data_IF_058101046302
#
_entry.id   IF_058101046302
#
_cell.length_a   1.000
_cell.length_b   1.000
_cell.length_c   1.000
_cell.angle_alpha   90.00
_cell.angle_beta   90.00
_cell.angle_gamma   90.00
#
_symmetry.space_group_name_H-M   'P 1'
#
loop_
_entity.id
_entity.type
_entity.pdbx_description
1 polymer ?
#
# COMPACT_ATOMS: atom_id res chain seq x y z
N UNK A 1 10.37 -8.08 12.23
CA UNK A 1 9.17 -7.94 12.16
C UNK A 1 8.65 -6.38 13.00
N UNK A 2 7.86 -5.57 11.83
CA UNK A 2 7.17 -4.34 12.43
C UNK A 2 5.78 -4.60 12.11
N UNK A 3 4.99 -4.02 12.89
CA UNK A 3 3.18 -4.13 12.57
C UNK A 3 2.56 -3.13 12.79
N UNK A 4 1.94 -2.21 12.36
CA UNK A 4 1.70 -1.00 12.58
C UNK A 4 -0.09 -1.01 12.10
N UNK A 5 -0.85 0.08 12.37
CA UNK A 5 -2.19 0.15 11.51
C UNK A 5 -2.63 1.61 10.87
N UNK A 6 -2.74 1.63 9.95
CA UNK A 6 -3.60 2.73 9.36
C UNK A 6 -4.92 3.03 9.12
N UNK A 7 -5.61 3.89 9.25
CA UNK A 7 -6.99 4.61 9.04
C UNK A 7 -7.36 5.61 7.77
N UNK A 8 -7.99 5.60 6.99
CA UNK A 8 -8.96 5.77 5.98
C UNK A 8 -9.86 6.41 5.86
N UNK A 9 -10.40 7.43 5.50
CA UNK A 9 -11.42 7.65 4.88
C UNK A 9 -12.10 7.26 3.67
N UNK A 10 -13.57 6.88 3.16
CA UNK A 10 -14.21 6.96 2.13
C UNK A 10 -15.15 7.94 1.99
N UNK A 11 -15.08 8.67 0.95
CA UNK A 11 -16.36 9.90 0.82
C UNK A 11 -17.76 9.49 0.68
N UNK A 12 -18.69 9.88 0.20
CA UNK A 12 -20.19 9.62 0.18
C UNK A 12 -20.12 9.17 -1.72
N UNK A 13 -19.01 9.50 -2.49
CA UNK A 13 -18.93 8.68 -3.23
C UNK A 13 -18.24 7.63 -3.69
N UNK A 14 -17.99 6.80 -2.60
CA UNK A 14 -16.87 5.70 -2.27
C UNK A 14 -15.36 6.16 -3.23
N UNK A 15 -15.02 7.42 -2.77
CA UNK A 15 -13.66 7.74 -3.29
C UNK A 15 -12.85 7.85 -2.10
N UNK A 16 -11.60 7.77 -2.31
CA UNK A 16 -10.51 7.76 -1.55
C UNK A 16 -9.28 9.05 -2.27
N UNK A 17 -9.04 9.72 -1.94
CA UNK A 17 -8.20 10.58 -3.02
C UNK A 17 -6.69 9.75 -2.18
N UNK A 18 -5.32 9.84 -3.08
CA UNK A 18 -4.44 9.36 -2.50
C UNK A 18 -3.70 9.89 -1.31
N UNK A 19 -3.59 9.12 -0.19
CA UNK A 19 -3.09 9.14 1.20
C UNK A 19 -2.31 8.30 2.17
N UNK A 20 -1.63 8.60 2.39
CA UNK A 20 -0.38 8.31 2.77
C UNK A 20 -0.37 7.94 4.34
N UNK A 21 -0.07 6.92 5.18
CA UNK A 21 0.57 6.86 6.48
C UNK A 21 2.11 6.43 6.33
N UNK A 22 2.64 6.30 7.18
CA UNK A 22 4.15 7.03 8.00
C UNK A 22 3.80 5.72 9.06
N UNK A 23 4.94 4.64 8.45
CA UNK A 23 5.58 3.45 9.38
C UNK A 23 7.45 4.41 9.79
N UNK A 24 7.76 4.87 11.15
CA UNK A 24 8.23 5.37 11.69
C UNK A 24 9.84 4.05 11.59
N UNK A 25 10.71 4.39 10.99
CA UNK A 25 12.23 3.42 10.92
C UNK A 25 12.98 3.86 11.98
N UNK A 26 12.86 4.60 12.59
CA UNK A 26 14.15 5.48 13.53
C UNK A 26 14.74 4.58 14.26
N UNK A 27 14.28 3.69 14.70
CA UNK A 27 15.09 2.59 15.41
C UNK A 27 15.90 1.70 14.97
N UNK A 28 15.58 1.57 13.61
CA UNK A 28 16.09 0.77 12.51
C UNK A 28 17.43 1.07 11.70
N UNK A 29 16.84 2.84 11.49
CA UNK A 29 18.35 3.47 10.85
C UNK A 29 19.11 4.16 11.28
N UNK A 30 20.04 4.60 11.15
CA UNK A 30 20.50 5.45 11.70
C UNK A 30 21.89 6.08 10.44
N UNK A 31 22.02 6.91 10.03
CA UNK A 31 22.54 7.03 9.11
C UNK A 31 24.37 7.41 9.93
N UNK A 32 24.53 7.85 10.87
CA UNK A 32 25.68 8.58 11.45
C UNK A 32 26.16 6.98 11.98
N UNK A 33 25.58 5.79 11.94
CA UNK A 33 26.15 5.16 12.05
C UNK A 33 26.43 3.75 10.82
N UNK A 34 25.72 4.21 9.93
CA UNK A 34 25.60 3.24 8.73
C UNK A 34 24.35 2.11 9.20
N UNK A 35 23.88 2.19 9.45
CA UNK A 35 22.67 1.28 10.27
C UNK A 35 21.33 1.32 9.24
N UNK A 36 21.17 0.57 8.43
CA UNK A 36 20.01 0.20 7.56
C UNK A 36 19.28 -0.96 8.14
N UNK A 37 17.90 -1.05 6.99
CA UNK A 37 16.63 -1.79 7.48
C UNK A 37 16.69 -2.61 5.97
N UNK A 38 16.96 -3.66 5.56
CA UNK A 38 16.50 -4.19 4.14
C UNK A 38 14.89 -4.87 4.53
N UNK A 39 13.61 -4.37 3.61
CA UNK A 39 12.71 -4.89 4.19
C UNK A 39 12.86 -6.40 2.88
N UNK A 40 12.16 -6.83 2.87
CA UNK A 40 11.93 -8.27 2.74
C UNK A 40 10.71 -8.65 1.95
N UNK A 41 9.78 -8.01 2.95
CA UNK A 41 8.08 -8.48 2.91
C UNK A 41 7.63 -7.19 3.40
N UNK A 42 6.27 -6.90 2.60
CA UNK A 42 5.47 -5.98 3.24
C UNK A 42 4.10 -6.67 3.09
N UNK A 43 3.39 -7.00 4.08
CA UNK A 43 1.97 -7.68 3.84
C UNK A 43 0.92 -6.98 4.61
N UNK A 44 -0.44 -6.23 3.81
CA UNK A 44 -1.30 -5.94 4.09
C UNK A 44 -2.66 -6.88 4.37
N UNK A 45 -3.77 -5.99 5.32
CA UNK A 45 -4.96 -6.45 5.65
C UNK A 45 -5.79 -5.53 5.43
N UNK A 46 -6.83 -5.60 3.96
CA UNK A 46 -7.48 -4.20 4.14
C UNK A 46 -9.06 -4.67 5.36
N UNK A 47 -9.30 -3.89 6.49
CA UNK A 47 -10.22 -3.47 7.21
C UNK A 47 -11.11 -3.34 7.68
N UNK A 48 -12.72 -3.10 7.70
CA UNK A 48 -13.69 -2.56 8.07
C UNK A 48 -14.21 -2.73 9.29
N UNK A 49 -13.65 -1.66 10.28
CA UNK A 49 -14.08 -1.90 11.69
C UNK A 49 -15.92 -2.13 12.16
N UNK A 50 -16.49 -1.51 11.06
CA UNK A 50 -17.61 -1.61 11.49
C UNK A 50 -18.39 -2.60 11.07
N UNK A 51 -17.79 -3.61 10.35
CA UNK A 51 -18.52 -4.63 10.17
C UNK A 51 -18.14 -5.96 11.24
N UNK A 52 -19.09 -6.60 11.72
CA UNK A 52 -18.94 -7.36 13.00
C UNK A 52 -17.63 -8.24 12.86
N UNK A 53 -16.94 -8.47 12.30
CA UNK A 53 -16.12 -9.41 11.78
C UNK A 53 -14.39 -8.31 11.04
N UNK A 54 -14.75 -7.07 10.72
CA UNK A 54 -13.63 -6.39 11.00
C UNK A 54 -13.53 -6.47 9.53
N UNK A 55 -13.66 -7.32 8.56
CA UNK A 55 -13.23 -7.69 7.36
C UNK A 55 -14.53 -6.93 6.32
N UNK A 56 -13.35 -6.44 5.15
CA UNK A 56 -13.81 -6.19 4.25
C UNK A 56 -14.76 -6.35 3.69
N UNK A 57 -15.98 -6.18 2.94
CA UNK A 57 -16.50 -6.71 1.44
C UNK A 57 -16.36 -7.47 0.25
N UNK A 58 -15.30 -8.19 0.20
CA UNK A 58 -15.14 -8.63 -1.37
C UNK A 58 -15.66 -7.67 -2.89
N UNK A 59 -16.90 -7.93 -2.82
CA UNK A 59 -17.84 -7.09 -3.45
C UNK A 59 -17.11 -5.66 -2.92
N UNK A 60 -16.62 -5.26 -3.30
CA UNK A 60 -16.20 -3.60 -3.16
C UNK A 60 -17.18 -2.48 -4.17
N UNK A 61 -18.44 -3.47 -4.58
CA UNK A 61 -19.44 -2.15 -5.30
C UNK A 61 -20.52 -3.62 -5.54
N UNK A 62 -21.63 -2.82 -5.45
CA UNK A 62 -23.29 -3.49 -5.98
C UNK A 62 -23.90 -2.80 -6.70
N UNK A 63 -23.13 -1.72 -7.56
CA UNK A 63 -23.73 -1.36 -8.13
C UNK A 63 -23.14 -1.66 -10.03
N UNK A 64 -24.35 -2.58 -10.67
CA UNK A 64 -24.21 -2.86 -11.55
C UNK A 64 -23.48 -1.83 -13.16
N UNK A 65 -22.19 -2.50 -13.40
CA UNK A 65 -21.78 -1.34 -14.75
C UNK A 65 -20.62 -0.59 -13.82
N UNK A 66 -21.06 -0.53 -12.77
CA UNK A 66 -19.56 0.15 -12.20
C UNK A 66 -18.00 -0.79 -12.01
N UNK A 67 -17.13 -0.17 -11.89
CA UNK A 67 -15.81 -0.72 -11.54
C UNK A 67 -14.81 0.05 -10.30
N UNK A 68 -15.02 -0.93 -9.15
CA UNK A 68 -14.76 0.03 -7.86
C UNK A 68 -13.10 -0.63 -7.42
N UNK A 69 -12.37 -0.14 -7.28
CA UNK A 69 -11.22 -0.90 -7.46
C UNK A 69 -10.27 0.15 -5.74
N UNK A 70 -9.12 -0.62 -5.08
CA UNK A 70 -8.46 -0.18 -3.97
C UNK A 70 -6.76 -0.39 -4.31
N UNK A 71 -6.42 0.51 -4.24
CA UNK A 71 -4.50 0.07 -4.69
C UNK A 71 -3.74 0.45 -3.13
N UNK A 72 -3.28 0.25 -3.01
CA UNK A 72 -2.31 0.19 -2.01
C UNK A 72 -0.61 -0.20 -2.25
N UNK A 73 0.48 0.72 -1.75
CA UNK A 73 1.70 0.43 -2.32
C UNK A 73 2.38 0.65 -0.89
N UNK A 74 3.68 -0.10 -0.52
CA UNK A 74 5.23 0.41 0.10
C UNK A 74 5.64 1.37 -0.91
N UNK A 75 6.35 2.77 -0.56
CA UNK A 75 7.26 3.18 -1.56
C UNK A 75 7.88 4.13 -0.16
N UNK A 76 9.18 4.79 -0.67
CA UNK A 76 10.09 5.45 0.11
C UNK A 76 9.70 7.28 -0.04
N UNK A 77 8.91 7.47 -1.60
CA UNK A 77 8.89 8.23 -2.40
C UNK A 77 7.90 8.91 -2.32
N UNK A 78 7.07 10.36 -1.94
CA UNK A 78 5.78 10.31 -2.29
C UNK A 78 4.75 10.64 -3.22
N UNK A 79 4.18 10.20 -3.77
CA UNK A 79 3.48 10.71 -5.34
C UNK A 79 2.60 11.80 -5.25
N UNK A 80 2.36 12.27 -6.41
CA UNK A 80 1.33 12.98 -6.35
C UNK A 80 0.13 12.61 -6.57
N UNK A 81 0.19 11.85 -7.38
CA UNK A 81 -1.32 10.74 -8.04
C UNK A 81 -0.95 9.41 -8.19
N UNK A 82 -2.08 8.39 -7.49
CA UNK A 82 -2.08 6.99 -7.80
C UNK A 82 -1.77 6.73 -8.92
N UNK A 83 -2.15 7.16 -9.85
CA UNK A 83 -2.17 6.72 -11.35
C UNK A 83 -0.84 6.28 -12.15
N UNK A 84 0.18 7.21 -10.73
CA UNK A 84 1.87 7.27 -11.96
C UNK A 84 2.53 6.11 -11.02
N UNK A 85 1.46 5.08 -10.01
CA UNK A 85 2.37 4.29 -9.11
C UNK A 85 2.25 3.11 -10.13
N UNK A 86 2.81 2.71 -10.56
CA UNK A 86 3.51 1.02 -11.04
C UNK A 86 4.31 0.23 -10.69
N UNK A 87 4.60 -0.87 -11.03
CA UNK A 87 5.63 -1.77 -10.71
C UNK A 87 6.99 -1.20 -11.24
N UNK A 88 6.97 -0.21 -12.38
CA UNK A 88 8.19 0.28 -12.90
C UNK A 88 8.62 1.83 -12.47
N UNK A 89 7.64 2.01 -11.97
CA UNK A 89 7.88 3.21 -10.91
C UNK A 89 8.89 3.39 -9.77
N UNK A 90 9.92 4.39 -10.02
CA UNK A 90 10.82 4.53 -8.66
C UNK A 90 10.33 4.66 -7.28
N UNK A 91 11.12 3.61 -6.58
CA UNK A 91 11.31 3.87 -5.18
C UNK A 91 9.85 2.81 -4.82
N UNK A 92 8.85 2.37 -5.49
CA UNK A 92 7.88 1.47 -5.34
C UNK A 92 8.21 -0.03 -4.49
N UNK A 93 8.49 -0.26 -3.56
CA UNK A 93 8.25 -1.66 -2.76
C UNK A 93 7.26 -2.89 -2.74
N UNK A 94 6.03 -2.43 -3.14
CA UNK A 94 5.08 -3.70 -3.46
C UNK A 94 4.02 -2.92 -3.50
N UNK A 95 2.70 -3.75 -4.13
CA UNK A 95 1.84 -3.15 -4.67
C UNK A 95 0.76 -4.28 -4.52
N UNK A 96 -0.28 -3.79 -3.85
CA UNK A 96 -1.48 -4.77 -4.06
C UNK A 96 -2.92 -3.79 -4.86
N UNK A 97 -3.94 -4.93 -5.72
CA UNK A 97 -4.76 -4.10 -6.26
C UNK A 97 -6.19 -5.10 -5.75
N UNK A 98 -6.90 -4.54 -5.44
CA UNK A 98 -8.32 -5.35 -5.42
C UNK A 98 -9.33 -4.63 -6.66
N UNK A 99 -9.91 -5.46 -7.32
CA UNK A 99 -10.82 -4.63 -8.15
C UNK A 99 -12.13 -5.49 -7.90
N UNK A 100 -13.16 -4.94 -8.36
CA UNK A 100 -14.45 -5.57 -7.69
C UNK A 100 -15.20 -4.97 -9.70
N UNK A 101 -16.05 -5.42 -10.42
CA UNK A 101 -16.96 -5.13 -11.55
C UNK A 101 -18.49 -6.14 -11.85
N UNK A 102 -18.91 -5.35 -11.58
CA UNK A 102 -20.65 -6.00 -11.09
C UNK A 102 -20.98 -6.19 -12.94
N UNK A 103 -20.89 -7.05 -13.41
CA UNK A 103 -21.53 -6.59 -15.31
C UNK A 103 -23.16 -7.27 -14.41
N UNK A 104 -23.89 -6.63 -15.51
CA UNK A 104 -25.93 -6.95 -16.28
C UNK A 104 -25.85 -8.13 -16.45
N UNK A 105 -26.34 -9.12 -16.03
CA UNK A 105 -27.03 -10.37 -17.11
C UNK A 105 -28.37 -10.07 -17.24
N UNK A 106 -28.61 -11.17 -17.78
CA UNK A 106 -30.05 -10.60 -18.40
C UNK A 106 -31.17 -11.17 -17.61
N UNK A 107 -31.04 -11.91 -16.22
CA UNK A 107 -31.66 -12.06 -15.40
C UNK A 107 -30.76 -12.35 -13.79
N UNK A 108 -29.61 -11.71 -13.50
CA UNK A 108 -28.52 -11.85 -12.19
C UNK A 108 -27.64 -11.07 -12.16
N UNK A 109 -27.40 -10.06 -11.87
CA UNK A 109 -25.99 -9.51 -11.51
C UNK A 109 -24.90 -10.77 -10.76
N UNK A 110 -23.73 -10.52 -12.23
CA UNK A 110 -22.24 -11.16 -11.93
C UNK A 110 -21.29 -10.53 -11.48
N UNK A 111 -20.70 -10.82 -10.48
CA UNK A 111 -19.56 -10.14 -9.76
C UNK A 111 -18.00 -10.64 -10.33
N UNK A 112 -17.18 -10.25 -10.54
CA UNK A 112 -15.86 -10.47 -10.63
C UNK A 112 -14.95 -9.42 -9.84
N UNK A 113 -14.59 -10.30 -9.09
CA UNK A 113 -13.61 -9.56 -8.04
C UNK A 113 -12.08 -10.28 -8.09
N UNK A 114 -11.03 -9.37 -8.44
CA UNK A 114 -9.47 -9.67 -8.80
C UNK A 114 -8.56 -9.29 -7.22
N UNK A 115 -7.88 -9.60 -6.54
CA UNK A 115 -6.84 -9.42 -5.81
C UNK A 115 -5.56 -10.06 -6.12
N UNK A 116 -4.57 -8.78 -6.68
CA UNK A 116 -3.00 -9.16 -7.11
C UNK A 116 -2.54 -8.65 -6.60
N UNK A 117 -1.51 -8.49 -5.82
CA UNK A 117 -0.07 -8.20 -5.26
C UNK A 117 1.30 -9.09 -5.27
N UNK A 118 2.01 -7.71 -6.21
CA UNK A 118 2.91 -8.11 -5.81
C UNK A 118 4.37 -7.59 -4.93
N UNK A 119 4.22 -8.43 -4.16
CA UNK A 119 5.03 -8.35 -2.79
C UNK A 119 6.83 -7.74 -3.02
N UNK A 120 7.27 -7.61 -1.81
CA UNK A 120 8.91 -7.23 -2.31
C UNK A 120 9.51 -8.56 -2.55
N UNK A 121 9.36 -9.40 -2.22
CA UNK A 121 10.05 -10.31 -3.42
C UNK A 121 9.33 -10.56 -4.82
N UNK A 122 8.67 -10.00 -5.32
CA UNK A 122 8.78 -9.70 -6.70
C UNK A 122 9.26 -8.81 -7.31
N UNK A 123 8.98 -8.02 -6.63
CA UNK A 123 9.93 -6.36 -6.98
C UNK A 123 11.77 -6.27 -7.10
N UNK A 124 11.95 -6.86 -5.46
CA UNK A 124 12.93 -6.68 -4.81
C UNK A 124 14.02 -8.23 -4.78
N UNK A 125 13.92 -8.83 -4.88
CA UNK A 125 14.36 -10.28 -4.44
C UNK A 125 15.07 -10.17 -3.62
N UNK A 126 16.19 -9.74 -3.78
CA UNK A 126 17.16 -9.67 -2.44
C UNK A 126 16.84 -8.85 -1.19
N UNK A 127 15.68 -8.10 -1.21
CA UNK A 127 15.19 -7.12 -0.31
C UNK A 127 15.78 -5.40 -0.39
N UNK A 128 14.53 -4.73 -0.19
CA UNK A 128 14.75 -3.36 -0.72
C UNK A 128 15.68 -2.28 0.82
N UNK A 129 16.63 -2.12 0.49
CA UNK A 129 17.56 -1.24 1.76
C UNK A 129 16.66 0.08 1.78
N UNK A 130 16.32 0.64 2.89
CA UNK A 130 15.91 2.04 3.49
C UNK A 130 16.63 2.94 4.56
N UNK A 131 16.40 3.22 4.58
CA UNK A 131 17.33 4.91 5.07
C UNK A 131 16.23 5.87 5.68
N UNK A 132 15.06 5.57 5.60
CA UNK A 132 14.07 6.56 5.82
C UNK A 132 13.04 6.08 6.26
N UNK A 133 11.64 6.26 6.21
CA UNK A 133 11.02 6.14 7.11
C UNK A 133 9.59 5.63 6.24
N UNK A 134 9.05 4.45 6.45
CA UNK A 134 8.05 3.91 4.76
C UNK A 134 7.07 4.61 4.76
N UNK A 135 6.90 5.31 3.40
CA UNK A 135 5.41 5.61 3.04
C UNK A 135 4.31 4.43 2.79
N UNK A 136 3.33 4.40 2.79
CA UNK A 136 2.10 3.58 2.87
C UNK A 136 1.14 4.15 2.04
N UNK A 137 1.11 4.19 0.52
CA UNK A 137 0.07 4.78 -0.52
C UNK A 137 -1.47 4.20 -0.29
N UNK A 138 -2.50 4.77 -0.02
CA UNK A 138 -3.75 4.22 -0.69
C UNK A 138 -4.67 4.76 -0.99
N UNK A 139 -5.42 4.51 -2.35
CA UNK A 139 -6.10 5.40 -2.81
C UNK A 139 -7.62 4.64 -3.13
N UNK A 140 -8.73 4.73 -3.40
CA UNK A 140 -9.57 4.09 -3.44
C UNK A 140 -11.25 4.93 -4.57
N UNK A 141 -11.68 3.63 -5.61
CA UNK A 141 -12.35 4.54 -6.63
C UNK A 141 -13.50 3.45 -6.89
N UNK A 142 -15.00 4.82 -6.07
CA UNK A 142 -16.36 4.04 -6.30
C UNK A 142 -16.35 2.71 -5.68
N UNK A 143 -15.89 2.67 -4.14
CA UNK A 143 -16.64 1.06 -3.27
C UNK A 143 -17.62 1.85 -2.52
N UNK A 144 -18.24 0.31 -2.29
CA UNK A 144 -19.74 0.66 -1.89
C UNK A 144 -19.19 1.02 -0.28
N UNK A 145 -18.55 1.16 0.64
CA UNK A 145 -18.31 1.57 1.93
C UNK A 145 -18.32 2.89 1.99
N UNK A 146 -19.17 3.69 1.39
CA UNK A 146 -19.20 5.25 1.47
C UNK A 146 -19.64 5.33 2.77
N UNK A 147 -18.64 6.86 3.11
CA UNK A 147 -19.15 7.27 4.22
C UNK A 147 -18.30 6.65 5.39
N UNK A 148 -17.90 5.92 5.71
CA UNK A 148 -17.12 4.92 6.34
C UNK A 148 -15.05 5.05 6.83
N UNK A 149 -14.62 5.02 7.68
CA UNK A 149 -13.27 4.71 7.84
C UNK A 149 -12.94 3.46 7.73
N UNK A 150 -12.02 3.44 7.28
CA UNK A 150 -11.51 1.70 6.80
C UNK A 150 -10.08 1.85 7.31
N UNK A 151 -9.78 0.70 7.86
CA UNK A 151 -8.53 0.45 8.43
C UNK A 151 -7.39 -0.52 7.55
N UNK A 152 -6.22 -0.27 7.81
CA UNK A 152 -5.40 -0.90 7.13
C UNK A 152 -4.35 -1.83 8.09
N UNK A 153 -4.16 -3.16 8.29
CA UNK A 153 -3.12 -3.82 9.33
C UNK A 153 -2.05 -3.85 8.17
N UNK A 154 -0.80 -3.69 8.63
CA UNK A 154 0.47 -3.71 8.12
C UNK A 154 1.19 -4.48 8.58
N UNK A 155 2.07 -5.20 7.89
CA UNK A 155 3.04 -6.29 8.76
C UNK A 155 4.44 -5.96 7.98
N UNK A 156 5.55 -5.29 7.89
CA UNK A 156 6.79 -5.20 7.86
C UNK A 156 7.73 -6.21 8.21
N UNK A 157 8.53 -7.46 7.51
CA UNK A 157 9.65 -7.95 7.72
C UNK A 157 10.82 -7.74 7.18
N UNK A 158 11.66 -7.67 7.81
CA UNK A 158 13.09 -7.43 6.95
C UNK A 158 13.77 -7.84 8.13
N UNK A 159 15.38 -7.34 7.97
CA UNK A 159 15.94 -7.91 8.64
C UNK A 159 17.01 -6.55 8.79
N UNK A 160 17.64 -5.36 9.64
CA UNK A 160 18.90 -4.54 10.06
C UNK A 160 20.35 -4.85 9.14
N UNK A 161 20.78 -3.90 8.46
CA UNK A 161 22.20 -4.64 7.51
C UNK A 161 22.84 -2.84 7.80
N UNK A 162 23.71 -3.66 7.44
CA UNK A 162 24.78 -1.99 7.37
C UNK A 162 25.28 -1.81 5.63
N UNK A 163 24.94 -0.63 5.83
CA UNK A 163 25.01 -0.25 4.41
C UNK A 163 26.78 0.32 4.00
N UNK A 164 26.99 -0.12 2.94
CA UNK A 164 28.62 0.63 2.49
C UNK A 164 28.40 1.91 1.83
N UNK A 165 29.41 2.84 1.40
CA UNK A 165 29.62 4.00 1.17
C UNK A 165 28.82 4.04 0.07
N UNK A 166 28.44 3.10 -1.10
CA UNK A 166 27.65 3.38 -2.24
C UNK A 166 26.27 3.14 -2.33
N UNK A 167 25.66 2.36 -1.33
CA UNK A 167 24.77 2.26 -0.93
C UNK A 167 24.11 3.74 -0.36
N UNK A 168 24.86 4.32 0.65
CA UNK A 168 24.75 5.18 1.05
C UNK A 168 24.54 7.05 0.39
N UNK A 169 25.18 6.66 -0.45
CA UNK A 169 25.03 8.14 -2.00
C UNK A 169 24.04 7.73 -2.43
N UNK A 170 23.04 6.67 -3.04
CA UNK A 170 22.68 6.50 -3.85
C UNK A 170 21.20 6.75 -2.97
N UNK A 171 21.08 6.42 -1.48
CA UNK A 171 19.78 6.85 -0.68
C UNK A 171 19.91 8.00 -0.04
N UNK A 172 20.95 8.88 0.07
CA UNK A 172 21.17 10.11 0.24
C UNK A 172 20.52 11.11 -1.53
N UNK A 173 20.54 10.35 -1.80
CA UNK A 173 19.67 11.05 -3.30
C UNK A 173 18.59 10.77 -2.96
N UNK A 174 17.98 9.74 -2.81
CA UNK A 174 16.59 9.67 -2.39
C UNK A 174 16.24 10.24 -1.65
N UNK A 175 16.51 10.76 -0.29
CA UNK A 175 16.10 11.43 0.72
C UNK A 175 16.33 13.11 0.34
N UNK A 176 16.81 13.39 -0.86
CA UNK A 176 16.85 15.17 -1.37
C UNK A 176 16.13 15.05 -2.30
N UNK A 177 14.81 14.14 -2.81
CA UNK A 177 14.22 14.32 -3.56
C UNK A 177 12.76 13.99 -3.15
N UNK A 178 12.85 14.72 -1.55
CA UNK A 178 11.58 14.77 -0.81
C UNK A 178 11.07 16.63 -0.72
#
# INVERSE_FOLDING_TARGET
ILRDRLQFDVDATGNTALVYGRIDMSDFVNIVKKEGFAVKEVRYQLRDPSTPTGVLDPLLTFAAGTFASIKLFATTTAYENVTDVGLASPDVISVAEMTSTAALGAAETNFQNAYVEWGTPDLHPDGYNVVSDLLIGIAASTISATDRTLEIDIMVIGEPIKLNEADMTEMLTQSQDL
#
